data_IF_160482853110
#
_entry.id   IF_160482853110
#
_cell.length_a   1.000
_cell.length_b   1.000
_cell.length_c   1.000
_cell.angle_alpha   90.00
_cell.angle_beta   90.00
_cell.angle_gamma   90.00
#
_symmetry.space_group_name_H-M   'P 1'
#
loop_
_entity.id
_entity.type
_entity.pdbx_description
1 polymer ?
#
# COMPACT_ATOMS: atom_id res chain seq x y z
N UNK A 1 -10.38 1.33 10.75
CA UNK A 1 -10.90 0.91 9.41
C UNK A 1 -12.54 0.60 10.52
N UNK A 2 -13.55 1.08 9.68
CA UNK A 2 -15.10 0.42 11.12
C UNK A 2 -15.83 0.11 9.30
N UNK A 3 -16.41 -1.12 9.85
CA UNK A 3 -17.13 -1.54 8.52
C UNK A 3 -18.46 -1.72 9.44
N UNK A 4 -19.81 -1.02 8.87
CA UNK A 4 -20.98 -1.17 9.70
C UNK A 4 -21.21 -0.60 11.37
N UNK A 5 -20.28 0.21 11.47
CA UNK A 5 -20.29 0.71 13.03
C UNK A 5 -19.41 -0.37 14.13
N UNK A 6 -18.71 -1.34 13.71
CA UNK A 6 -18.01 -2.31 13.86
C UNK A 6 -16.67 -2.07 14.05
N UNK A 7 -15.83 -1.89 14.99
CA UNK A 7 -14.45 -1.88 15.33
C UNK A 7 -14.02 -2.89 14.08
N UNK A 8 -13.16 -3.28 13.65
CA UNK A 8 -12.10 -4.39 13.37
C UNK A 8 -11.23 -4.16 14.01
N UNK A 9 -10.52 -5.05 15.25
CA UNK A 9 -9.75 -5.04 15.82
C UNK A 9 -9.98 -3.92 16.94
N UNK A 10 -8.69 -2.92 16.49
CA UNK A 10 -8.68 -1.80 16.97
C UNK A 10 -9.06 -0.60 16.66
N UNK A 11 -9.32 -0.66 15.45
CA UNK A 11 -10.14 0.78 14.56
C UNK A 11 -8.58 1.12 13.74
N UNK A 12 -7.51 -0.01 14.10
CA UNK A 12 -6.15 0.73 13.09
C UNK A 12 -6.10 -0.57 12.35
N UNK A 13 -5.04 0.01 11.39
CA UNK A 13 -4.80 -1.37 10.28
C UNK A 13 -3.99 -2.11 10.87
N UNK A 14 -4.00 -3.35 11.20
CA UNK A 14 -2.83 -4.42 11.71
C UNK A 14 -1.16 -4.05 11.28
N UNK A 15 -0.53 -4.82 11.85
CA UNK A 15 0.71 -4.53 11.48
C UNK A 15 0.98 -5.56 10.02
N UNK A 16 0.29 -6.19 9.41
CA UNK A 16 0.73 -6.88 8.20
C UNK A 16 -0.09 -6.01 6.98
N UNK A 17 -1.14 -5.44 7.44
CA UNK A 17 -1.76 -3.99 6.79
C UNK A 17 -0.92 -3.05 6.20
N UNK A 18 -0.45 -2.85 7.31
CA UNK A 18 0.72 -1.53 7.23
C UNK A 18 1.62 -1.45 6.69
N UNK A 19 2.71 -3.16 6.65
CA UNK A 19 3.55 -3.52 5.98
C UNK A 19 2.96 -4.05 3.88
N UNK A 20 2.40 -4.22 3.99
CA UNK A 20 1.64 -4.59 2.66
C UNK A 20 1.59 -3.37 1.79
N UNK A 21 0.67 -2.05 2.53
CA UNK A 21 0.26 -0.58 2.21
C UNK A 21 2.07 -0.12 1.82
N UNK A 22 2.99 -0.02 2.70
CA UNK A 22 4.23 0.31 2.56
C UNK A 22 4.75 -0.72 1.17
N UNK A 23 4.53 -1.47 1.15
CA UNK A 23 5.28 -1.67 0.03
C UNK A 23 4.56 -1.37 -1.25
N UNK A 24 3.34 -1.51 -1.52
CA UNK A 24 2.98 -1.05 -2.55
C UNK A 24 3.09 0.06 -2.95
N UNK A 25 2.99 0.98 -1.72
CA UNK A 25 3.58 2.79 -2.10
C UNK A 25 5.32 2.83 -2.72
N UNK A 26 6.06 1.93 -2.56
CA UNK A 26 7.52 1.87 -2.69
C UNK A 26 7.17 1.57 -4.24
N UNK A 27 6.56 0.57 -4.62
CA UNK A 27 6.61 0.44 -5.78
C UNK A 27 5.93 1.01 -6.94
N UNK A 28 4.80 1.63 -5.97
CA UNK A 28 4.10 2.78 -7.22
C UNK A 28 5.18 3.93 -7.39
N UNK A 29 6.15 4.47 -6.32
CA UNK A 29 6.72 5.33 -6.19
C UNK A 29 8.25 5.11 -7.25
N UNK A 30 7.95 4.10 -7.62
CA UNK A 30 9.25 3.40 -8.58
C UNK A 30 10.44 3.16 -6.78
N UNK A 31 10.32 3.40 -6.26
CA UNK A 31 11.48 2.78 -5.35
C UNK A 31 11.72 1.67 -4.87
N UNK A 32 11.13 0.60 -5.73
CA UNK A 32 11.70 -0.76 -5.94
C UNK A 32 11.90 -1.22 -7.04
N UNK A 33 12.96 -1.02 -7.62
CA UNK A 33 13.61 -1.90 -9.06
C UNK A 33 13.17 -3.09 -9.87
N UNK A 34 12.74 -3.96 -8.98
CA UNK A 34 12.35 -5.42 -9.12
C UNK A 34 10.74 -5.17 -9.75
N UNK A 35 10.08 -4.09 -9.71
CA UNK A 35 8.67 -4.23 -9.67
C UNK A 35 8.64 -2.22 -11.08
N UNK A 36 10.05 -1.74 -11.17
CA UNK A 36 9.71 -0.78 -12.15
C UNK A 36 9.30 -0.81 -13.74
N UNK A 37 9.56 -2.53 -14.22
CA UNK A 37 8.32 -2.78 -15.22
C UNK A 37 7.03 -2.98 -15.55
N UNK A 38 6.65 -2.09 -14.19
CA UNK A 38 5.06 -2.69 -14.04
C UNK A 38 4.70 -0.98 -14.24
N UNK A 39 5.79 -0.06 -13.93
CA UNK A 39 5.41 1.48 -14.22
C UNK A 39 5.50 1.86 -15.84
N UNK A 40 4.92 2.86 -16.10
CA UNK A 40 4.89 3.60 -17.11
C UNK A 40 4.77 4.72 -16.93
N UNK A 41 6.27 5.15 -17.28
CA UNK A 41 6.77 6.82 -16.97
C UNK A 41 5.83 7.65 -18.35
N UNK A 42 4.99 8.57 -17.36
CA UNK A 42 4.58 9.99 -18.59
C UNK A 42 6.15 10.85 -18.60
N UNK A 43 6.75 11.17 -19.76
CA UNK A 43 7.43 12.19 -19.58
C UNK A 43 6.56 13.20 -20.62
N UNK A 44 7.08 14.35 -20.62
CA UNK A 44 6.63 15.73 -20.74
C UNK A 44 7.10 16.11 -22.30
#
# INVERSE_FOLDING_TARGET
>A
VSIDDIAISDGEPGDITNKIRSEYMDIVFGRNEKYIHWLTKVDS
#
